data_IF_426565889975
#
_entry.id   IF_426565889975
#
_cell.length_a   1.000
_cell.length_b   1.000
_cell.length_c   1.000
_cell.angle_alpha   90.00
_cell.angle_beta   90.00
_cell.angle_gamma   90.00
#
_symmetry.space_group_name_H-M   'P 1'
#
loop_
_entity.id
_entity.type
_entity.pdbx_description
1 polymer ?
#
# COMPACT_ATOMS: atom_id res chain seq x y z
N UNK A 1 2.64 -27.14 -22.78
CA UNK A 1 2.03 -26.76 -21.40
C UNK A 1 2.18 -25.69 -21.03
N UNK A 2 0.73 -25.27 -20.29
CA UNK A 2 0.56 -23.95 -19.41
C UNK A 2 1.25 -23.53 -18.29
N UNK A 3 2.14 -22.37 -18.02
CA UNK A 3 2.90 -22.58 -16.80
C UNK A 3 1.75 -20.97 -16.31
N UNK A 4 1.50 -21.56 -14.89
CA UNK A 4 0.25 -20.21 -14.34
C UNK A 4 1.53 -19.78 -12.79
N UNK A 5 1.85 -19.06 -12.38
CA UNK A 5 2.73 -18.15 -11.89
C UNK A 5 1.92 -18.02 -10.34
N UNK A 6 2.07 -18.80 -9.38
CA UNK A 6 1.24 -18.79 -8.22
C UNK A 6 2.03 -17.90 -6.80
N UNK A 7 1.56 -16.64 -5.91
CA UNK A 7 1.74 -16.50 -5.30
C UNK A 7 1.68 -16.75 -4.09
N UNK A 8 0.63 -15.35 -3.60
CA UNK A 8 -0.49 -15.47 -2.48
C UNK A 8 -1.57 -15.95 -2.67
N UNK A 9 -2.19 -15.78 -3.69
CA UNK A 9 -3.67 -16.32 -4.24
C UNK A 9 -4.72 -15.22 -4.26
N UNK A 10 -3.90 -14.49 -3.83
CA UNK A 10 -5.04 -13.18 -3.78
C UNK A 10 -5.63 -12.29 -5.28
N UNK A 11 -5.60 -12.87 -6.18
CA UNK A 11 -5.65 -12.09 -7.38
C UNK A 11 -7.45 -12.19 -7.48
N UNK A 12 -7.99 -10.85 -7.53
CA UNK A 12 -9.40 -10.70 -7.63
C UNK A 12 -10.03 -10.91 -9.13
N UNK A 13 -9.31 -10.88 -10.06
CA UNK A 13 -9.59 -11.40 -11.71
C UNK A 13 -9.10 -12.26 -11.61
N UNK A 14 -9.04 -13.57 -10.82
CA UNK A 14 -9.15 -15.30 -10.78
C UNK A 14 -8.05 -15.78 -12.31
N UNK A 15 -7.25 -14.90 -12.70
CA UNK A 15 -6.30 -15.13 -13.77
C UNK A 15 -5.66 -16.67 -13.07
N UNK A 16 -5.27 -16.38 -11.86
CA UNK A 16 -4.14 -17.65 -11.31
C UNK A 16 -5.06 -19.34 -11.09
N UNK A 17 -6.25 -18.89 -11.27
CA UNK A 17 -6.93 -20.21 -11.68
C UNK A 17 -6.75 -20.93 -13.12
N UNK A 18 -6.44 -22.29 -13.05
CA UNK A 18 -6.53 -23.37 -13.88
C UNK A 18 -7.81 -22.93 -15.12
N UNK A 19 -7.98 -23.10 -16.35
CA UNK A 19 -8.94 -22.88 -17.11
C UNK A 19 -9.01 -24.08 -18.01
N UNK A 20 -9.91 -24.16 -18.69
CA UNK A 20 -10.17 -25.06 -19.59
C UNK A 20 -9.07 -25.04 -20.87
N UNK A 21 -8.61 -25.95 -20.95
CA UNK A 21 -7.66 -26.21 -21.80
C UNK A 21 -6.63 -27.74 -22.61
N UNK A 22 -6.47 -27.67 -24.35
CA UNK A 22 -6.45 -28.90 -24.50
C UNK A 22 -4.59 -29.42 -23.90
N UNK A 23 -3.93 -28.50 -23.94
CA UNK A 23 -2.39 -28.67 -23.10
C UNK A 23 -2.44 -28.61 -21.58
N UNK A 24 -1.55 -29.43 -21.40
CA UNK A 24 -1.63 -29.63 -19.70
C UNK A 24 -1.28 -28.28 -19.15
N UNK A 25 -1.55 -28.09 -17.86
CA UNK A 25 -1.87 -26.87 -17.03
C UNK A 25 -0.72 -27.35 -15.25
N UNK A 26 -0.02 -26.51 -15.33
CA UNK A 26 0.95 -26.54 -14.31
C UNK A 26 1.08 -25.27 -13.09
N UNK A 27 0.76 -25.35 -12.22
CA UNK A 27 0.39 -23.74 -11.42
C UNK A 27 2.00 -24.28 -10.42
N UNK A 28 2.73 -23.24 -10.67
CA UNK A 28 4.01 -23.28 -9.96
C UNK A 28 4.00 -22.05 -8.86
N UNK A 29 4.11 -22.68 -7.65
CA UNK A 29 4.15 -22.17 -6.45
C UNK A 29 5.72 -21.40 -6.21
N UNK A 30 5.11 -20.13 -6.00
CA UNK A 30 6.51 -19.08 -5.33
C UNK A 30 6.73 -19.08 -4.04
N UNK A 31 6.12 -20.29 -3.30
CA UNK A 31 6.15 -19.98 -1.45
C UNK A 31 7.63 -20.54 -0.88
N UNK A 32 8.60 -21.22 -1.93
CA UNK A 32 10.07 -21.33 -1.56
C UNK A 32 10.87 -20.43 -1.92
N UNK A 33 10.46 -19.17 -2.33
CA UNK A 33 11.28 -18.29 -3.27
C UNK A 33 10.83 -16.65 -1.96
N UNK A 34 10.86 -16.80 -0.70
CA UNK A 34 10.55 -16.46 0.61
C UNK A 34 11.59 -15.53 1.40
N UNK A 35 12.87 -15.10 0.72
CA UNK A 35 13.97 -14.54 1.52
C UNK A 35 14.67 -13.08 1.09
N UNK A 36 14.73 -12.19 1.61
CA UNK A 36 15.56 -11.00 1.22
C UNK A 36 16.62 -11.87 1.11
N UNK A 37 17.44 -11.54 -0.23
CA UNK A 37 18.99 -12.28 -0.72
C UNK A 37 19.95 -11.13 -0.51
N UNK A 38 19.34 -9.85 -0.76
CA UNK A 38 20.34 -8.77 -0.33
C UNK A 38 19.73 -7.41 -0.34
N UNK A 39 20.62 -6.43 0.76
CA UNK A 39 20.11 -5.01 1.00
C UNK A 39 21.60 -4.30 0.65
N UNK A 40 21.49 -3.59 -0.30
CA UNK A 40 22.11 -2.72 -0.33
C UNK A 40 22.01 -1.01 0.32
N UNK A 41 22.16 -1.00 1.37
CA UNK A 41 22.03 0.19 2.31
C UNK A 41 22.32 1.41 1.69
N UNK A 42 23.32 1.29 0.32
CA UNK A 42 24.16 2.38 -0.34
C UNK A 42 23.04 3.06 -1.44
N UNK A 43 22.57 2.53 -1.70
CA UNK A 43 21.70 2.61 -3.31
C UNK A 43 20.08 2.12 -2.73
N UNK A 44 19.50 1.99 -1.34
CA UNK A 44 18.75 1.67 -0.25
C UNK A 44 17.92 0.58 -1.56
N UNK A 45 18.61 -0.42 -2.30
CA UNK A 45 17.78 -1.21 -2.51
C UNK A 45 17.76 -2.61 -1.98
N UNK A 46 16.72 -3.61 -1.75
CA UNK A 46 16.55 -4.83 -1.27
C UNK A 46 16.31 -5.97 -2.58
N UNK A 47 16.75 -6.58 -2.57
CA UNK A 47 16.53 -7.91 -3.28
C UNK A 47 15.60 -9.00 -2.90
N UNK A 48 14.18 -9.28 -3.24
CA UNK A 48 13.86 -10.54 -2.50
C UNK A 48 13.53 -11.61 -3.53
N UNK A 49 13.23 -12.72 -3.20
CA UNK A 49 12.88 -13.81 -3.99
C UNK A 49 11.24 -13.35 -4.06
N UNK A 50 10.75 -13.49 -5.31
CA UNK A 50 9.24 -13.11 -5.68
C UNK A 50 7.87 -13.69 -4.78
N UNK A 51 8.36 -14.80 -4.40
CA UNK A 51 7.36 -15.67 -3.01
C UNK A 51 7.42 -14.81 -1.84
N UNK A 52 7.96 -14.12 -1.77
CA UNK A 52 8.40 -13.36 -0.15
C UNK A 52 6.83 -12.86 0.25
N UNK A 53 6.08 -13.21 1.18
CA UNK A 53 4.90 -12.80 1.32
C UNK A 53 5.09 -11.22 2.19
N UNK A 54 3.88 -10.51 2.35
CA UNK A 54 4.14 -8.95 2.87
C UNK A 54 4.62 -8.48 4.59
N UNK A 55 4.10 -9.63 5.17
CA UNK A 55 4.60 -9.91 6.78
C UNK A 55 5.99 -10.12 6.88
N UNK A 56 6.29 -10.85 6.10
CA UNK A 56 7.98 -11.41 5.71
C UNK A 56 8.85 -10.39 4.94
N UNK A 57 8.23 -9.54 4.18
CA UNK A 57 8.86 -8.28 3.00
C UNK A 57 9.61 -7.56 4.63
N UNK A 58 8.50 -7.20 5.43
CA UNK A 58 8.46 -5.98 6.46
C UNK A 58 9.67 -6.53 7.92
N UNK A 59 8.99 -7.45 7.77
CA UNK A 59 9.84 -8.04 9.06
C UNK A 59 11.42 -8.27 8.96
N UNK A 60 11.88 -9.53 7.74
CA UNK A 60 13.13 -8.67 6.72
C UNK A 60 13.95 -7.73 7.08
N UNK A 61 13.29 -6.55 6.55
CA UNK A 61 13.50 -5.35 6.13
C UNK A 61 13.75 -4.46 7.90
N UNK A 62 12.53 -4.59 8.52
CA UNK A 62 12.60 -4.08 10.19
C UNK A 62 14.20 -4.34 10.86
N UNK A 63 14.65 -5.96 10.93
CA UNK A 63 15.61 -6.28 11.16
C UNK A 63 16.49 -5.67 11.19
N UNK A 64 16.74 -4.87 9.91
CA UNK A 64 17.92 -4.13 9.41
C UNK A 64 17.60 -2.41 9.61
N UNK A 65 16.43 -1.99 9.85
CA UNK A 65 16.04 -1.03 10.36
C UNK A 65 15.89 -0.28 8.86
N UNK A 66 15.20 -0.56 8.01
CA UNK A 66 14.14 -0.39 7.05
C UNK A 66 13.03 -0.98 6.90
N UNK A 67 11.94 -0.25 6.04
CA UNK A 67 11.12 -1.08 5.39
C UNK A 67 10.74 -0.54 4.31
N UNK A 68 10.21 -1.43 3.14
CA UNK A 68 8.98 -1.07 2.09
C UNK A 68 7.98 -0.09 1.95
N UNK A 69 7.08 -0.28 2.86
CA UNK A 69 5.96 0.49 3.12
C UNK A 69 4.99 0.29 2.46
N UNK A 70 4.70 -1.01 1.75
CA UNK A 70 3.84 -1.20 0.88
C UNK A 70 2.67 -2.10 1.38
N UNK A 71 1.91 -1.54 1.51
CA UNK A 71 0.34 -2.53 2.46
C UNK A 71 -0.70 -2.17 1.83
N UNK A 72 -0.85 -3.47 0.49
CA UNK A 72 -2.15 -3.87 0.15
C UNK A 72 -3.18 -4.47 1.10
N UNK A 73 -4.53 -4.29 0.65
CA UNK A 73 -5.46 -5.11 1.34
C UNK A 73 -5.04 -6.28 1.64
N UNK A 74 -4.71 -7.19 0.56
CA UNK A 74 -4.38 -8.66 0.97
C UNK A 74 -2.78 -8.76 1.52
N UNK A 75 -2.16 -7.88 2.04
CA UNK A 75 -0.86 -7.97 2.54
C UNK A 75 -0.64 -8.88 3.64
N UNK A 76 -1.38 -9.53 3.91
CA UNK A 76 -0.82 -11.06 4.60
C UNK A 76 -0.71 -11.92 4.05
N UNK A 77 -1.11 -11.83 3.20
CA UNK A 77 -1.12 -13.10 2.13
C UNK A 77 -0.64 -12.86 0.47
N UNK A 78 -0.63 -11.57 0.03
CA UNK A 78 0.43 -11.40 -1.25
C UNK A 78 1.81 -11.36 -1.44
N UNK A 79 2.52 -11.72 -2.20
CA UNK A 79 3.81 -11.75 -2.41
C UNK A 79 4.14 -10.77 -2.78
N UNK A 80 5.70 -10.42 -2.86
CA UNK A 80 6.24 -9.23 -3.53
C UNK A 80 6.47 -9.49 -5.17
N UNK A 81 6.14 -10.78 -5.31
CA UNK A 81 6.34 -10.72 -6.89
C UNK A 81 4.88 -10.27 -7.65
N UNK A 82 3.80 -11.06 -6.92
CA UNK A 82 2.21 -10.69 -6.99
C UNK A 82 1.99 -8.85 -6.69
N UNK A 83 2.53 -8.70 -6.20
CA UNK A 83 2.46 -6.97 -6.29
C UNK A 83 3.13 -6.56 -7.69
N UNK A 84 4.28 -7.02 -7.72
CA UNK A 84 4.37 -6.43 -9.21
C UNK A 84 3.75 -7.16 -10.49
N UNK A 85 3.49 -8.24 -10.53
CA UNK A 85 2.68 -8.36 -11.45
C UNK A 85 1.25 -8.13 -11.73
N UNK A 86 0.72 -7.50 -10.61
CA UNK A 86 -0.46 -6.96 -10.46
C UNK A 86 -0.70 -5.76 -10.01
N UNK A 87 0.39 -5.01 -10.54
CA UNK A 87 0.50 -3.52 -10.00
C UNK A 87 -0.15 -2.87 -9.35
N UNK A 88 0.13 -3.52 -8.33
CA UNK A 88 -0.77 -3.25 -6.83
C UNK A 88 -0.10 -1.72 -6.16
N UNK A 89 -1.55 -1.48 -5.67
CA UNK A 89 -1.26 -0.06 -4.57
C UNK A 89 -1.48 -0.60 -2.91
N UNK A 90 -0.64 -0.06 -2.16
CA UNK A 90 -0.91 0.10 -0.60
C UNK A 90 -1.40 1.16 -0.26
N UNK A 91 -1.54 1.18 0.86
CA UNK A 91 -2.24 2.35 1.82
C UNK A 91 -1.68 3.08 2.29
N UNK A 92 -0.45 3.15 2.43
CA UNK A 92 0.84 4.26 2.29
C UNK A 92 1.00 4.59 0.78
N UNK A 93 0.63 4.33 0.27
CA UNK A 93 1.06 4.71 -0.88
C UNK A 93 1.58 6.68 -1.12
N UNK A 94 0.99 7.37 -0.89
CA UNK A 94 1.36 8.42 -0.13
C UNK A 94 2.51 9.31 0.02
N UNK A 95 3.24 8.29 0.74
CA UNK A 95 4.45 8.55 1.46
C UNK A 95 5.56 7.79 0.86
N UNK A 96 5.08 6.56 0.05
CA UNK A 96 6.10 5.17 -0.02
C UNK A 96 6.19 5.44 -1.82
N UNK A 97 5.09 5.64 -2.25
CA UNK A 97 4.90 5.51 -3.38
C UNK A 97 3.63 3.77 -3.73
N UNK A 98 3.39 4.01 -4.97
CA UNK A 98 3.22 2.41 -5.15
C UNK A 98 4.00 1.15 -5.78
N UNK A 99 3.67 0.27 -6.06
CA UNK A 99 5.03 -0.98 -6.41
C UNK A 99 5.53 -0.50 -7.47
N UNK A 100 5.07 0.30 -8.56
CA UNK A 100 6.03 0.69 -9.93
C UNK A 100 6.86 1.58 -9.65
N UNK A 101 6.42 2.63 -8.62
CA UNK A 101 7.82 3.41 -8.35
C UNK A 101 8.64 2.65 -7.17
N UNK A 102 8.58 1.45 -6.71
CA UNK A 102 9.15 1.46 -5.28
C UNK A 102 10.15 -0.44 -6.29
N UNK A 103 9.42 -0.70 -7.58
CA UNK A 103 10.19 -1.93 -7.87
C UNK A 103 11.20 -1.22 -9.12
N UNK A 104 12.32 -1.66 -8.61
CA UNK A 104 13.71 -1.08 -9.38
C UNK A 104 14.16 -2.55 -10.38
N UNK A 105 13.97 -3.28 -10.19
CA UNK A 105 14.57 -4.59 -11.21
C UNK A 105 14.03 -5.41 -10.72
N UNK A 106 14.32 -6.67 -10.87
CA UNK A 106 14.75 -8.36 -10.87
C UNK A 106 14.71 -9.22 -11.77
N UNK A 107 14.66 -10.70 -11.63
CA UNK A 107 14.62 -11.75 -12.76
C UNK A 107 13.46 -12.14 -13.39
N UNK A 108 13.65 -12.39 -14.34
CA UNK A 108 12.44 -12.93 -15.08
C UNK A 108 12.53 -14.29 -15.66
N UNK A 109 11.95 -15.27 -15.60
CA UNK A 109 12.02 -16.50 -16.21
C UNK A 109 11.14 -16.32 -17.19
N UNK A 110 11.35 -16.22 -18.32
CA UNK A 110 10.94 -16.47 -19.78
C UNK A 110 10.63 -17.51 -20.78
N UNK A 111 10.38 -17.54 -21.81
CA UNK A 111 10.69 -19.00 -22.90
C UNK A 111 11.12 -19.04 -23.59
N UNK A 112 12.07 -18.15 -23.38
CA UNK A 112 13.54 -17.54 -24.12
C UNK A 112 14.49 -17.54 -23.24
N UNK A 113 14.57 -17.62 -21.96
CA UNK A 113 15.47 -18.00 -20.83
C UNK A 113 15.46 -16.75 -19.94
N UNK A 114 15.84 -16.66 -19.31
CA UNK A 114 16.33 -16.13 -18.24
C UNK A 114 16.13 -14.54 -18.44
N UNK A 115 15.75 -13.19 -18.00
CA UNK A 115 16.04 -12.38 -18.23
C UNK A 115 16.17 -11.13 -16.74
N UNK A 116 17.03 -10.95 -16.94
CA UNK A 116 17.89 -9.80 -15.37
C UNK A 116 17.17 -8.63 -16.04
N UNK A 117 16.18 -7.68 -15.36
CA UNK A 117 15.86 -6.19 -15.28
C UNK A 117 17.19 -5.94 -14.48
N UNK A 118 17.76 -4.69 -15.40
CA UNK A 118 19.07 -4.27 -14.63
C UNK A 118 18.44 -2.64 -13.70
N UNK A 119 19.02 -2.84 -12.75
CA UNK A 119 18.71 -1.62 -11.92
C UNK A 119 19.08 -0.37 -11.93
N UNK A 120 18.32 0.48 -13.38
CA UNK A 120 19.24 1.83 -13.46
C UNK A 120 18.23 2.86 -12.58
N UNK A 121 18.98 3.79 -12.10
CA UNK A 121 17.88 4.89 -11.29
C UNK A 121 17.43 5.84 -12.60
N UNK A 122 17.59 6.32 -13.46
CA UNK A 122 17.02 6.35 -14.46
C UNK A 122 17.62 7.00 -15.90
N UNK A 123 16.81 6.21 -17.18
CA UNK A 123 17.60 6.06 -18.03
C UNK A 123 16.90 6.69 -19.45
N UNK A 124 17.50 7.28 -20.18
CA UNK A 124 17.27 7.91 -21.56
C UNK A 124 17.17 7.27 -22.71
N UNK A 125 17.82 6.15 -22.37
CA UNK A 125 17.98 4.82 -23.86
C UNK A 125 16.97 3.72 -23.68
N UNK A 126 15.66 4.04 -24.50
CA UNK A 126 14.83 3.28 -25.00
C UNK A 126 13.62 3.67 -23.84
N UNK A 127 12.67 2.02 -24.08
CA UNK A 127 11.56 1.86 -23.27
C UNK A 127 12.22 1.36 -21.80
N UNK A 128 11.75 1.24 -20.77
CA UNK A 128 11.41 0.88 -19.61
C UNK A 128 11.36 -0.43 -19.46
N UNK A 129 12.00 -1.62 -19.52
CA UNK A 129 11.65 -2.80 -19.18
C UNK A 129 10.95 -2.86 -17.94
N UNK A 130 10.92 -2.40 -17.26
CA UNK A 130 10.09 -2.63 -15.71
C UNK A 130 9.05 -2.39 -16.27
N UNK A 131 8.76 -1.64 -16.90
CA UNK A 131 6.92 -1.55 -17.03
C UNK A 131 6.24 -2.26 -18.02
N UNK A 132 7.04 -3.11 -19.18
CA UNK A 132 6.30 -4.54 -19.86
C UNK A 132 5.59 -5.37 -18.27
N UNK A 133 6.99 -5.76 -17.35
CA UNK A 133 6.19 -7.04 -16.08
C UNK A 133 5.67 -6.23 -15.23
N UNK A 134 5.63 -5.06 -14.46
CA UNK A 134 4.45 -4.28 -13.49
C UNK A 134 2.76 -4.42 -15.02
N UNK A 135 2.23 -4.92 -13.75
CA UNK A 135 0.86 -5.67 -14.83
C UNK A 135 0.43 -6.64 -15.61
N UNK A 136 1.90 -7.31 -15.83
CA UNK A 136 2.00 -8.53 -16.84
C UNK A 136 1.05 -9.75 -16.07
N UNK A 137 0.58 -9.97 -14.89
CA UNK A 137 -0.06 -11.28 -14.44
C UNK A 137 0.24 -12.53 -15.10
N UNK A 138 1.58 -12.52 -15.20
CA UNK A 138 2.33 -13.83 -15.16
C UNK A 138 2.48 -14.47 -16.57
N UNK A 139 1.80 -13.43 -18.04
CA UNK A 139 1.72 -13.60 -19.00
C UNK A 139 3.34 -13.26 -19.89
N UNK A 140 4.16 -12.77 -19.69
CA UNK A 140 5.68 -12.51 -20.10
C UNK A 140 6.37 -13.24 -19.47
N UNK A 141 6.18 -13.85 -18.47
CA UNK A 141 7.32 -14.99 -17.46
C UNK A 141 7.29 -14.87 -16.08
N UNK A 142 7.78 -15.64 -15.67
CA UNK A 142 7.77 -15.75 -13.67
C UNK A 142 8.42 -14.81 -13.47
N UNK A 143 8.11 -13.85 -12.61
CA UNK A 143 9.18 -13.47 -11.79
C UNK A 143 9.78 -14.41 -10.68
N UNK A 144 10.79 -14.19 -10.94
CA UNK A 144 11.76 -14.88 -10.13
C UNK A 144 12.29 -14.31 -8.83
N UNK A 145 12.77 -12.87 -8.76
CA UNK A 145 13.36 -11.95 -8.14
C UNK A 145 12.91 -10.51 -8.11
N UNK A 146 12.65 -9.80 -6.97
CA UNK A 146 12.38 -8.49 -7.01
C UNK A 146 13.27 -7.34 -6.47
N UNK A 147 13.57 -6.44 -7.14
CA UNK A 147 14.72 -5.32 -6.53
C UNK A 147 14.02 -4.56 -6.47
N UNK A 148 13.23 -4.28 -4.94
CA UNK A 148 12.83 -2.96 -4.73
C UNK A 148 13.45 -1.82 -4.07
N UNK A 149 13.39 -0.34 -3.95
CA UNK A 149 13.46 0.54 -3.59
C UNK A 149 12.88 0.62 -1.60
N UNK A 150 14.02 0.61 -1.01
CA UNK A 150 13.27 0.57 0.58
C UNK A 150 13.86 1.86 1.40
N UNK A 151 13.40 2.11 2.23
CA UNK A 151 13.72 3.17 3.00
C UNK A 151 13.90 3.06 4.50
N UNK A 152 15.27 3.76 5.22
CA UNK A 152 14.73 3.65 6.56
C UNK A 152 13.78 3.73 7.34
N UNK A 153 13.36 2.98 7.98
CA UNK A 153 12.41 2.85 9.52
C UNK A 153 12.30 4.27 9.58
N UNK A 154 10.90 4.94 10.08
CA UNK A 154 10.52 5.71 10.25
C UNK A 154 10.45 5.95 12.05
N UNK A 155 10.84 6.93 12.35
CA UNK A 155 10.89 7.00 14.15
C UNK A 155 9.69 7.23 14.68
N UNK A 156 8.51 7.72 13.78
CA UNK A 156 7.33 7.91 14.16
C UNK A 156 6.16 7.80 13.11
N UNK A 157 5.03 7.24 13.54
CA UNK A 157 3.95 6.68 12.89
C UNK A 157 2.71 7.28 13.46
N UNK A 158 1.20 8.13 13.42
CA UNK A 158 0.94 8.74 14.00
C UNK A 158 -0.57 8.57 12.74
N UNK A 159 -1.81 7.99 13.27
CA UNK A 159 -2.76 7.77 12.38
C UNK A 159 -3.91 8.73 13.29
N UNK A 160 -4.86 9.77 12.39
CA UNK A 160 -5.65 10.48 12.75
C UNK A 160 -7.11 10.06 12.41
N UNK A 161 -8.07 10.09 13.51
CA UNK A 161 -9.71 10.24 12.91
C UNK A 161 -10.40 11.47 12.59
N UNK A 162 -10.70 11.59 11.85
CA UNK A 162 -11.63 13.12 11.05
C UNK A 162 -12.95 12.69 11.31
N UNK A 163 -14.02 13.45 11.62
CA UNK A 163 -15.54 13.29 11.34
C UNK A 163 -15.67 14.66 10.64
N UNK A 164 -16.26 14.65 9.17
CA UNK A 164 -17.42 15.95 8.79
C UNK A 164 -18.70 15.63 8.85
N UNK A 165 -19.43 16.96 9.28
CA UNK A 165 -20.82 16.62 9.02
C UNK A 165 -21.44 16.03 8.26
N UNK A 166 -20.60 16.28 6.34
CA UNK A 166 -21.23 15.89 5.20
C UNK A 166 -19.95 15.14 4.16
N UNK A 167 -20.51 14.48 3.44
CA UNK A 167 -19.29 14.00 2.11
C UNK A 167 -19.28 15.31 1.61
N UNK A 168 -19.85 15.81 1.31
CA UNK A 168 -19.08 17.45 0.84
C UNK A 168 -17.80 18.13 1.04
N UNK A 169 -18.46 18.48 2.58
CA UNK A 169 -17.36 19.09 3.16
C UNK A 169 -16.00 17.74 3.32
N UNK A 170 -16.40 16.82 3.46
CA UNK A 170 -15.02 15.40 3.56
C UNK A 170 -14.20 15.34 2.51
N UNK A 171 -15.17 16.02 1.05
CA UNK A 171 -14.34 15.11 0.00
C UNK A 171 -13.49 16.71 -0.27
N UNK A 172 -13.90 17.93 0.10
CA UNK A 172 -13.31 18.79 -0.44
C UNK A 172 -12.23 19.42 0.42
N UNK A 173 -12.65 19.16 1.96
CA UNK A 173 -11.16 18.77 2.85
C UNK A 173 -9.72 18.19 2.46
N UNK A 174 -10.51 16.37 1.99
CA UNK A 174 -9.58 15.63 0.87
C UNK A 174 -8.76 15.92 -0.63
N UNK A 175 -9.44 16.92 -1.11
CA UNK A 175 -9.10 17.63 -2.25
C UNK A 175 -7.84 18.40 -1.94
N UNK A 176 -8.07 19.38 -0.93
CA UNK A 176 -7.23 20.47 -0.82
C UNK A 176 -6.03 20.38 0.45
N UNK A 177 -5.97 18.54 1.16
CA UNK A 177 -4.99 18.21 1.45
C UNK A 177 -4.25 17.22 0.61
N UNK A 178 -4.65 16.68 -0.77
CA UNK A 178 -3.99 16.56 -1.47
C UNK A 178 -3.21 17.31 -2.51
N UNK A 179 -4.47 18.85 -2.90
CA UNK A 179 -3.66 20.06 -3.58
C UNK A 179 -2.20 20.81 -3.64
N UNK A 180 -2.70 20.79 -1.67
CA UNK A 180 -1.48 21.74 -1.28
C UNK A 180 -0.36 20.41 -0.75
N UNK A 181 -0.78 19.68 -1.36
CA UNK A 181 0.89 18.46 -0.78
C UNK A 181 1.07 18.68 0.43
N UNK A 182 0.14 18.33 1.33
CA UNK A 182 0.66 17.99 2.68
C UNK A 182 0.82 16.52 2.63
N UNK A 183 2.16 16.57 3.67
CA UNK A 183 2.76 14.93 3.56
C UNK A 183 2.11 13.71 4.19
N UNK A 184 1.16 13.31 3.71
CA UNK A 184 0.53 12.15 4.47
C UNK A 184 0.99 11.22 4.13
N UNK A 185 0.97 10.19 5.10
CA UNK A 185 1.43 8.78 4.48
C UNK A 185 0.01 8.06 3.97
N UNK A 186 -1.39 7.83 4.55
CA UNK A 186 -2.56 7.62 4.20
C UNK A 186 -3.33 8.81 4.16
N UNK A 187 -4.63 8.92 3.45
CA UNK A 187 -5.30 9.32 3.67
C UNK A 187 -6.76 8.66 2.98
N UNK A 188 -7.79 8.06 3.91
CA UNK A 188 -8.92 7.18 3.71
C UNK A 188 -9.82 8.11 3.87
N UNK A 189 -11.09 8.19 3.30
CA UNK A 189 -12.01 8.80 2.62
C UNK A 189 -12.95 7.94 2.97
N UNK A 190 -14.62 8.12 3.71
CA UNK A 190 -15.60 6.72 4.11
C UNK A 190 -16.61 7.46 4.11
N UNK A 191 -17.64 7.34 3.40
CA UNK A 191 -19.01 7.92 2.99
C UNK A 191 -19.68 7.58 4.21
N UNK A 192 -21.02 7.95 4.47
CA UNK A 192 -22.19 7.60 5.64
C UNK A 192 -22.22 6.45 6.01
N UNK A 193 -22.43 5.66 4.57
CA UNK A 193 -22.68 3.94 5.23
C UNK A 193 -21.48 3.17 4.98
N UNK A 194 -20.43 3.69 4.85
CA UNK A 194 -19.03 2.94 5.08
C UNK A 194 -18.71 3.13 6.77
N UNK A 195 -18.83 4.80 7.26
CA UNK A 195 -18.83 5.32 8.60
C UNK A 195 -19.32 4.36 9.66
N UNK A 196 -20.64 4.13 9.28
CA UNK A 196 -21.85 3.60 10.47
C UNK A 196 -21.18 2.54 10.46
N UNK A 197 -20.97 1.64 9.17
CA UNK A 197 -20.23 0.28 9.11
C UNK A 197 -18.84 -0.34 10.29
N UNK A 198 -18.11 0.79 9.60
CA UNK A 198 -16.93 0.86 10.23
C UNK A 198 -17.16 1.15 11.73
N UNK A 199 -17.86 1.61 11.95
CA UNK A 199 -18.01 2.31 13.74
C UNK A 199 -18.83 0.89 13.95
N UNK A 200 -19.64 0.08 13.54
CA UNK A 200 -20.85 -1.01 14.00
C UNK A 200 -19.03 -2.18 14.02
N UNK A 201 -18.53 -2.48 13.51
CA UNK A 201 -17.48 -3.48 13.59
C UNK A 201 -16.51 -3.38 14.16
N UNK A 202 -16.09 -1.80 15.18
CA UNK A 202 -14.93 -1.38 15.75
C UNK A 202 -15.10 -2.21 17.39
N UNK A 203 -16.45 -2.78 17.50
CA UNK A 203 -16.67 -3.53 18.92
C UNK A 203 -16.59 -3.08 20.08
N UNK A 204 -16.92 -1.68 19.99
CA UNK A 204 -16.84 -0.80 21.36
C UNK A 204 -17.71 -0.14 21.51
N UNK A 205 -19.16 -0.49 21.79
CA UNK A 205 -20.32 -0.11 21.77
C UNK A 205 -20.88 1.26 22.60
N UNK A 206 -20.24 1.00 23.78
CA UNK A 206 -20.37 2.01 24.54
C UNK A 206 -19.65 3.38 24.38
N UNK A 207 -18.27 3.11 23.97
CA UNK A 207 -17.37 4.04 23.47
C UNK A 207 -17.81 5.05 22.47
N UNK A 208 -18.28 4.27 21.17
CA UNK A 208 -18.74 4.45 19.93
C UNK A 208 -20.21 5.45 20.21
N UNK A 209 -21.13 4.90 21.36
CA UNK A 209 -22.32 5.79 21.74
C UNK A 209 -21.66 7.19 22.00
N UNK A 210 -21.06 6.73 23.19
CA UNK A 210 -20.17 8.33 23.77
C UNK A 210 -19.60 9.23 22.49
N UNK A 211 -19.06 8.58 21.63
CA UNK A 211 -18.23 9.29 20.87
C UNK A 211 -19.52 10.05 19.39
N UNK A 212 -20.59 9.40 19.41
CA UNK A 212 -21.41 9.36 18.50
C UNK A 212 -22.18 11.01 19.45
N UNK A 213 -22.33 10.61 20.80
CA UNK A 213 -22.67 12.01 21.37
C UNK A 213 -22.47 12.98 20.88
N UNK A 214 -20.93 13.25 21.28
CA UNK A 214 -19.82 14.24 21.10
C UNK A 214 -20.48 14.46 19.47
N UNK A 215 -20.15 13.90 18.43
CA UNK A 215 -20.07 13.99 17.63
C UNK A 215 -21.24 14.85 16.95
N UNK A 216 -22.61 14.34 17.35
CA UNK A 216 -23.66 15.00 17.54
C UNK A 216 -23.85 16.42 17.70
N UNK A 217 -23.28 16.88 19.11
CA UNK A 217 -23.11 18.25 19.85
C UNK A 217 -22.71 18.94 18.82
N UNK A 218 -21.68 18.42 17.89
CA UNK A 218 -20.29 19.48 17.02
C UNK A 218 -21.37 19.07 15.72
N UNK A 219 -22.33 18.95 15.45
CA UNK A 219 -23.02 19.38 14.56
C UNK A 219 -22.60 18.13 12.96
N UNK A 220 -21.72 16.83 13.40
CA UNK A 220 -21.91 15.76 12.90
C UNK A 220 -22.70 14.64 13.41
N UNK A 221 -24.10 14.52 13.09
CA UNK A 221 -24.65 13.56 13.34
C UNK A 221 -24.75 12.22 11.81
N UNK A 222 -26.45 12.42 11.87
CA UNK A 222 -26.60 11.75 10.50
C UNK A 222 -26.05 11.95 9.16
N UNK A 223 -25.73 11.20 8.55
CA UNK A 223 -24.62 11.60 7.20
C UNK A 223 -23.27 12.10 7.71
N UNK A 224 -22.65 11.75 8.79
CA UNK A 224 -21.22 12.02 8.96
C UNK A 224 -20.18 11.35 8.59
N UNK A 225 -19.18 11.47 7.32
CA UNK A 225 -17.91 11.16 7.22
C UNK A 225 -17.00 10.84 8.14
N UNK A 226 -16.19 9.84 7.72
CA UNK A 226 -14.96 9.83 8.22
C UNK A 226 -13.84 10.16 7.44
N UNK A 227 -12.86 10.23 7.77
CA UNK A 227 -11.36 10.44 7.29
C UNK A 227 -10.60 9.98 7.98
N UNK A 228 -9.46 9.24 7.53
CA UNK A 228 -8.23 8.56 8.34
C UNK A 228 -6.98 9.04 8.03
N UNK A 229 -5.94 9.63 8.62
CA UNK A 229 -5.15 10.21 7.99
C UNK A 229 -4.07 9.81 8.60
N UNK A 230 -3.18 9.34 7.82
CA UNK A 230 -1.61 8.92 8.37
C UNK A 230 -0.27 9.79 8.34
N UNK A 231 0.10 10.03 9.29
CA UNK A 231 1.45 10.88 9.33
C UNK A 231 2.68 10.08 9.50
N UNK A 232 3.62 10.18 8.63
CA UNK A 232 4.55 8.86 9.49
C UNK A 232 5.78 9.51 8.89
N UNK A 233 7.10 9.50 9.68
CA UNK A 233 8.13 10.26 9.66
C UNK A 233 9.24 10.82 11.08
N UNK A 234 10.16 11.60 10.98
CA UNK A 234 10.51 12.16 11.99
C UNK A 234 9.69 12.72 13.24
N UNK A 235 9.90 13.09 14.78
CA UNK A 235 8.90 13.79 15.16
C UNK A 235 8.67 15.15 14.50
N UNK A 236 9.74 16.01 14.22
CA UNK A 236 9.69 17.67 13.59
C UNK A 236 8.70 17.32 12.36
N UNK A 237 8.96 16.61 11.32
CA UNK A 237 7.74 16.33 10.24
C UNK A 237 6.40 15.97 10.73
N UNK A 238 6.48 15.11 11.66
CA UNK A 238 5.42 14.83 11.99
C UNK A 238 4.35 15.69 12.74
N UNK A 239 5.07 16.76 13.60
CA UNK A 239 4.15 17.93 14.04
C UNK A 239 4.45 18.95 13.24
N UNK A 240 5.04 19.26 12.27
CA UNK A 240 4.29 20.43 11.23
C UNK A 240 3.33 19.50 10.13
N UNK A 241 3.92 18.31 9.90
CA UNK A 241 2.62 17.86 8.94
C UNK A 241 1.42 18.07 9.73
N UNK A 242 0.83 17.56 10.76
CA UNK A 242 0.22 17.68 11.78
C UNK A 242 -0.73 18.85 12.16
N UNK A 243 0.28 20.23 12.34
CA UNK A 243 -0.44 21.49 11.61
C UNK A 243 -0.47 21.90 10.55
N UNK A 244 -0.33 21.71 9.46
CA UNK A 244 -0.62 22.00 8.50
C UNK A 244 -1.87 21.46 7.97
N UNK A 245 -1.93 20.05 8.46
CA UNK A 245 -3.36 19.14 8.09
C UNK A 245 -4.22 19.58 8.77
N UNK A 246 -4.40 20.03 10.47
CA UNK A 246 -5.24 20.63 11.05
C UNK A 246 -5.50 22.38 10.04
N UNK A 247 -5.08 22.67 9.30
CA UNK A 247 -5.14 24.67 9.30
C UNK A 247 -6.22 24.08 7.49
N UNK A 248 -5.71 22.67 7.31
CA UNK A 248 -6.60 22.90 5.95
C UNK A 248 -7.79 22.55 5.98
N UNK A 249 -7.68 21.10 7.38
CA UNK A 249 -9.29 20.49 7.70
C UNK A 249 -10.16 21.68 8.43
N UNK A 250 -9.74 23.12 8.73
CA UNK A 250 -10.32 23.99 9.74
C UNK A 250 -11.85 24.49 8.89
N UNK A 251 -11.61 24.71 7.52
CA UNK A 251 -12.92 25.75 7.27
C UNK A 251 -13.51 24.51 6.67
N UNK A 252 -14.00 22.88 6.67
CA UNK A 252 -14.71 22.08 6.10
C UNK A 252 -15.43 21.58 7.43
N UNK A 253 -15.07 22.21 9.19
CA UNK A 253 -15.57 21.29 10.30
C UNK A 253 -15.05 20.04 10.62
N UNK A 254 -14.00 20.09 9.94
CA UNK A 254 -13.52 18.63 10.61
C UNK A 254 -13.34 18.40 12.27
N UNK A 255 -13.80 17.37 12.69
CA UNK A 255 -13.76 16.85 14.56
C UNK A 255 -13.18 16.16 14.32
N UNK A 256 -11.89 16.22 15.08
CA UNK A 256 -11.07 15.60 15.51
C UNK A 256 -11.43 14.75 16.95
N UNK A 257 -11.47 13.11 16.64
CA UNK A 257 -11.75 12.42 17.56
C UNK A 257 -10.43 11.94 19.02
N UNK A 258 -9.43 11.91 17.94
CA UNK A 258 -7.75 11.21 18.66
C UNK A 258 -7.42 10.86 18.05
N UNK A 259 -6.05 10.12 18.04
CA UNK A 259 -5.55 9.27 17.65
C UNK A 259 -6.20 7.79 16.97
N UNK A 260 -5.86 7.29 16.16
CA UNK A 260 -6.55 5.90 15.68
C UNK A 260 -5.67 4.93 16.29
N UNK A 261 -5.87 4.12 17.19
CA UNK A 261 -5.17 3.00 18.66
C UNK A 261 -5.28 1.78 17.25
#
# INVERSE_FOLDING_TARGET
IVLIPYGGGTSVAGHINPFDSERPILTVSMARMNRLLELDKDSQIATFGAGTPGPQVESQLRAKGYTLGHYPQSFELATIGGWVASRSSGQQSLRYGRIEQMFAGGSVETTKGRLDIQTIPASAAGPDIREMFLGSEGRLGIISEVKARVTPEADKEDFYVIFFPTWQQAKEAAKDLVQTKVQLSMLRLSNAIETVTQLALAGHPGQIALMEKYLSVRGASEGKCMMTLGVTGNADQCKATHRLMRKVIKPYKGIYTGNYL
#
